data_IF_163395431143
#
_entry.id   IF_163395431143
#
_cell.length_a   1.000
_cell.length_b   1.000
_cell.length_c   1.000
_cell.angle_alpha   90.00
_cell.angle_beta   90.00
_cell.angle_gamma   90.00
#
_symmetry.space_group_name_H-M   'P 1'
#
loop_
_entity.id
_entity.type
_entity.pdbx_description
1 polymer ?
#
# COMPACT_ATOMS: atom_id res chain seq x y z
N UNK A 1 -6.24 -4.09 10.94
CA UNK A 1 -5.20 -5.53 10.95
C UNK A 1 -6.22 -6.63 11.09
N UNK A 2 -6.80 -7.39 12.15
CA UNK A 2 -6.78 -8.06 12.07
C UNK A 2 -7.98 -8.70 11.29
N UNK A 3 -9.10 -7.36 10.40
CA UNK A 3 -9.62 -7.95 9.94
C UNK A 3 -9.25 -7.67 8.26
N UNK A 4 -8.15 -7.82 7.94
CA UNK A 4 -7.70 -7.71 6.90
C UNK A 4 -6.74 -9.20 7.00
N UNK A 5 -6.89 -9.41 8.04
CA UNK A 5 -5.59 -10.84 8.13
C UNK A 5 -7.09 -12.35 7.92
N UNK A 6 -8.38 -12.17 8.72
CA UNK A 6 -9.32 -12.87 8.56
C UNK A 6 -9.80 -12.60 6.99
N UNK A 7 -10.00 -11.65 6.26
CA UNK A 7 -10.16 -11.10 4.89
C UNK A 7 -8.98 -12.22 3.75
N UNK A 8 -7.85 -11.83 3.96
CA UNK A 8 -6.74 -12.70 3.16
C UNK A 8 -6.84 -14.37 4.07
N UNK A 9 -7.54 -14.84 5.07
CA UNK A 9 -7.08 -16.08 5.69
C UNK A 9 -7.41 -17.21 4.15
N UNK A 10 -8.44 -17.32 3.40
CA UNK A 10 -8.71 -18.27 2.35
C UNK A 10 -7.99 -18.15 1.67
N UNK A 11 -6.45 -17.22 1.26
CA UNK A 11 -5.83 -17.21 0.17
C UNK A 11 -4.33 -17.59 0.72
N UNK A 12 -4.10 -17.69 2.16
CA UNK A 12 -3.03 -17.75 2.20
C UNK A 12 -2.67 -18.91 2.33
N UNK A 13 -3.47 -20.22 2.42
CA UNK A 13 -3.48 -20.84 1.83
C UNK A 13 -3.01 -21.46 0.34
N UNK A 14 -3.00 -20.45 -0.35
CA UNK A 14 -2.87 -20.69 -2.03
C UNK A 14 -1.67 -19.92 -2.38
N UNK A 15 -1.31 -19.84 -1.69
CA UNK A 15 0.16 -18.57 -1.91
C UNK A 15 1.07 -19.85 -2.14
N UNK A 16 2.07 -19.12 -3.71
CA UNK A 16 3.40 -19.89 -4.02
C UNK A 16 4.07 -20.08 -2.73
N UNK A 17 4.46 -21.03 -2.35
CA UNK A 17 5.94 -21.96 -2.16
C UNK A 17 7.00 -20.87 -1.81
N UNK A 18 6.94 -20.45 -0.72
CA UNK A 18 8.46 -19.71 -0.85
C UNK A 18 8.13 -18.22 -0.64
N UNK A 19 6.61 -17.82 -0.96
CA UNK A 19 6.21 -16.18 -0.43
C UNK A 19 5.78 -16.42 1.00
N UNK A 20 6.58 -15.66 1.91
CA UNK A 20 6.36 -15.19 3.23
C UNK A 20 4.88 -13.60 3.04
N UNK A 21 4.33 -13.77 4.13
CA UNK A 21 3.08 -12.92 4.05
C UNK A 21 3.56 -12.21 5.57
N UNK A 22 3.61 -10.93 5.85
CA UNK A 22 3.86 -10.41 7.15
C UNK A 22 2.73 -9.38 7.29
N UNK A 23 1.87 -8.96 8.13
CA UNK A 23 1.06 -7.83 8.38
C UNK A 23 1.83 -6.53 9.71
N UNK A 24 1.93 -5.77 9.03
CA UNK A 24 2.76 -4.84 10.03
C UNK A 24 2.20 -3.63 9.84
N UNK A 25 1.31 -3.37 10.89
CA UNK A 25 0.30 -2.52 11.72
C UNK A 25 1.08 -1.13 12.10
N UNK A 26 1.18 0.14 11.56
CA UNK A 26 1.39 1.32 11.89
C UNK A 26 0.43 2.36 12.04
N UNK A 27 0.40 3.49 12.40
CA UNK A 27 -0.52 4.50 12.71
C UNK A 27 -1.26 5.23 11.65
N UNK A 28 -0.53 4.81 10.00
CA UNK A 28 -0.98 5.14 8.96
C UNK A 28 -2.21 3.84 8.30
N UNK A 29 -2.04 2.84 8.60
CA UNK A 29 -2.70 1.91 7.93
C UNK A 29 -1.94 0.29 8.42
N UNK A 30 -1.97 -0.71 8.04
CA UNK A 30 -1.39 -1.92 7.59
C UNK A 30 -0.81 -2.41 6.76
N UNK A 31 0.33 -2.35 6.49
CA UNK A 31 1.42 -2.33 5.54
C UNK A 31 1.22 -3.92 4.97
N UNK A 32 0.83 -4.94 4.04
CA UNK A 32 1.16 -6.31 4.13
C UNK A 32 2.62 -6.02 3.06
N UNK A 33 4.20 -7.15 3.45
CA UNK A 33 4.99 -7.43 3.44
C UNK A 33 4.92 -8.53 3.02
N UNK A 34 5.20 -8.98 1.50
CA UNK A 34 5.55 -10.13 0.91
C UNK A 34 7.31 -10.34 1.01
N UNK A 35 7.85 -11.70 1.33
CA UNK A 35 8.87 -11.68 1.14
C UNK A 35 9.31 -13.37 0.50
N UNK A 36 9.64 -12.96 -0.76
CA UNK A 36 10.52 -14.10 -1.04
C UNK A 36 11.64 -14.38 -0.92
N UNK A 37 11.83 -15.79 -0.16
CA UNK A 37 13.52 -16.21 -0.12
C UNK A 37 14.14 -17.32 -1.16
N UNK A 38 14.18 -16.73 -2.44
CA UNK A 38 15.18 -17.32 -2.99
C UNK A 38 16.64 -17.19 -3.13
N UNK A 39 16.97 -18.12 -3.47
CA UNK A 39 18.56 -18.52 -3.68
C UNK A 39 19.53 -18.56 -4.71
N UNK A 40 18.91 -18.39 -5.84
CA UNK A 40 19.54 -18.61 -6.99
C UNK A 40 18.78 -17.07 -8.16
N UNK A 41 17.47 -17.12 -8.45
CA UNK A 41 17.66 -16.09 -9.33
C UNK A 41 16.42 -15.28 -8.94
N UNK A 42 16.57 -14.07 -9.55
CA UNK A 42 15.96 -12.84 -9.38
C UNK A 42 14.60 -12.87 -10.51
N UNK A 43 14.62 -13.36 -11.35
CA UNK A 43 13.89 -13.39 -12.02
C UNK A 43 12.70 -14.35 -11.48
N UNK A 44 13.02 -15.69 -11.10
CA UNK A 44 12.26 -16.57 -10.28
C UNK A 44 11.21 -15.75 -8.99
N UNK A 45 12.18 -15.04 -8.48
CA UNK A 45 11.64 -14.30 -6.83
C UNK A 45 10.73 -13.33 -7.02
N UNK A 46 10.66 -12.61 -8.76
CA UNK A 46 9.95 -11.47 -9.27
C UNK A 46 8.80 -12.12 -9.57
N UNK A 47 8.54 -13.22 -10.39
CA UNK A 47 8.06 -14.13 -11.56
C UNK A 47 6.44 -14.78 -9.51
N UNK A 48 7.41 -15.01 -8.58
CA UNK A 48 6.31 -15.17 -7.62
C UNK A 48 5.86 -14.23 -6.61
N UNK A 49 6.69 -12.86 -6.52
CA UNK A 49 5.86 -11.39 -6.04
C UNK A 49 4.67 -11.58 -7.16
N UNK A 50 4.61 -11.66 -8.67
CA UNK A 50 3.48 -11.15 -9.63
C UNK A 50 2.53 -12.09 -9.13
N UNK A 51 2.42 -13.39 -8.85
CA UNK A 51 1.81 -14.05 -8.65
C UNK A 51 1.13 -14.15 -7.48
N UNK A 52 2.00 -13.68 -6.15
CA UNK A 52 1.22 -13.54 -4.83
C UNK A 52 0.22 -12.13 -5.07
N UNK A 53 0.99 -11.25 -5.94
CA UNK A 53 0.06 -10.06 -6.09
C UNK A 53 -1.24 -10.28 -7.24
N UNK A 54 -1.23 -11.18 -7.93
CA UNK A 54 -2.53 -11.55 -8.69
C UNK A 54 -3.23 -12.76 -7.57
N UNK A 55 -3.08 -13.21 -6.96
CA UNK A 55 -4.11 -14.13 -5.66
C UNK A 55 -4.47 -12.94 -4.92
N UNK A 56 -3.76 -11.78 -4.05
CA UNK A 56 -4.16 -11.42 -3.30
C UNK A 56 -5.40 -10.08 -3.63
N UNK A 57 -5.08 -9.70 -4.76
CA UNK A 57 -5.49 -8.83 -5.84
C UNK A 57 -7.23 -8.73 -5.51
N UNK A 58 -8.37 -9.85 -5.60
CA UNK A 58 -9.48 -9.57 -5.07
C UNK A 58 -9.99 -9.14 -3.58
N UNK A 59 -9.24 -9.30 -2.82
CA UNK A 59 -9.36 -8.25 -1.12
C UNK A 59 -8.25 -7.36 -1.32
N UNK A 60 -7.31 -7.25 -1.82
CA UNK A 60 -6.39 -5.99 -1.99
C UNK A 60 -6.44 -4.68 -2.64
N UNK A 61 -7.24 -5.20 -4.10
CA UNK A 61 -6.85 -4.00 -5.25
C UNK A 61 -8.24 -2.69 -4.62
N UNK A 62 -9.18 -2.91 -3.43
CA UNK A 62 -9.79 -1.82 -2.83
C UNK A 62 -8.96 -1.11 -2.44
N UNK A 63 -7.82 -1.16 -0.97
CA UNK A 63 -7.11 -0.90 -0.66
C UNK A 63 -5.82 -0.31 -0.81
N UNK A 64 -5.51 -0.90 -2.28
CA UNK A 64 -4.24 -0.57 -3.08
C UNK A 64 -3.72 1.03 -3.74
N UNK A 65 -2.80 1.39 -2.80
CA UNK A 65 -2.77 2.36 -3.28
C UNK A 65 -1.19 2.73 -4.64
N UNK A 66 -1.08 3.59 -5.46
CA UNK A 66 0.75 3.57 -5.92
C UNK A 66 1.39 4.73 -5.82
N UNK A 67 2.33 4.67 -5.01
CA UNK A 67 3.57 5.84 -4.40
C UNK A 67 4.29 4.67 -4.34
N UNK A 68 5.79 5.81 -5.26
CA UNK A 68 7.01 5.18 -4.87
C UNK A 68 7.66 5.32 -3.67
N UNK A 69 7.29 6.40 -2.40
CA UNK A 69 7.34 6.29 -1.23
C UNK A 69 6.51 5.24 -0.36
N UNK A 70 5.60 4.63 -0.63
CA UNK A 70 4.38 3.94 -0.23
C UNK A 70 3.80 5.32 1.18
N UNK A 71 4.07 6.29 0.45
CA UNK A 71 2.94 7.45 1.29
C UNK A 71 1.42 7.76 1.05
N UNK A 72 0.84 7.73 1.39
CA UNK A 72 -0.39 7.92 0.74
C UNK A 72 -0.59 9.47 -0.31
N UNK A 73 0.30 10.56 1.02
CA UNK A 73 0.14 11.80 0.35
C UNK A 73 0.71 11.94 -0.81
N UNK A 74 1.60 10.97 -1.43
CA UNK A 74 2.10 10.61 -2.51
C UNK A 74 1.44 10.55 -4.11
N UNK A 75 0.76 9.33 -3.57
CA UNK A 75 -0.40 9.08 -4.57
C UNK A 75 -1.42 9.83 -4.61
N UNK A 76 -1.85 10.55 -3.32
CA UNK A 76 -3.20 11.79 -3.65
C UNK A 76 -2.79 12.75 -4.35
N UNK A 77 -1.48 13.54 -4.10
CA UNK A 77 -0.49 14.50 -4.49
C UNK A 77 -0.44 14.25 -6.28
N UNK A 78 0.11 13.27 -6.92
CA UNK A 78 0.27 12.45 -8.22
C UNK A 78 -0.98 12.48 -8.84
N UNK A 79 -2.22 11.99 -8.40
CA UNK A 79 -3.98 11.62 -8.77
C UNK A 79 -4.21 13.58 -9.04
N UNK A 80 -4.41 14.38 -7.88
CA UNK A 80 -4.43 15.48 -8.25
C UNK A 80 -4.04 16.65 -9.09
N UNK A 81 -2.67 15.77 -9.14
CA UNK A 81 -1.81 16.70 -10.66
C UNK A 81 -2.37 16.31 -11.91
N UNK A 82 -2.37 14.76 -12.04
CA UNK A 82 -3.25 13.96 -12.81
C UNK A 82 -4.27 14.77 -13.61
N UNK A 83 -4.92 14.88 -12.70
CA UNK A 83 -6.44 15.45 -12.44
C UNK A 83 -6.89 16.95 -12.94
N UNK A 84 -5.51 18.02 -12.61
CA UNK A 84 -5.47 19.11 -13.25
C UNK A 84 -6.48 19.39 -11.65
N UNK A 85 -6.33 19.21 -10.45
CA UNK A 85 -7.32 19.28 -9.75
C UNK A 85 -6.40 20.33 -8.47
N UNK A 86 -7.79 20.72 -7.62
CA UNK A 86 -6.88 21.28 -6.51
C UNK A 86 -7.49 20.83 -5.26
N UNK A 87 -6.51 21.14 -3.97
CA UNK A 87 -7.62 20.36 -2.69
C UNK A 87 -7.30 21.75 -1.76
N UNK A 88 -8.39 21.26 -0.72
CA UNK A 88 -8.62 22.65 0.27
C UNK A 88 -9.04 21.92 1.00
N UNK A 89 -8.61 22.10 2.52
CA UNK A 89 -9.23 21.12 3.89
C UNK A 89 -9.50 22.26 4.73
N UNK A 90 -10.40 21.99 5.66
CA UNK A 90 -11.00 22.39 6.83
C UNK A 90 -10.90 21.42 7.93
N UNK A 91 -10.27 21.47 8.97
CA UNK A 91 -9.79 20.82 9.81
C UNK A 91 -10.31 21.14 11.45
N UNK A 92 -10.74 20.40 12.01
CA UNK A 92 -11.56 20.21 14.04
C UNK A 92 -10.16 19.35 14.34
N UNK A 93 -11.03 18.15 14.94
CA UNK A 93 -10.21 17.34 15.84
C UNK A 93 -8.45 17.13 15.43
N UNK A 94 -8.46 17.23 14.09
CA UNK A 94 -6.95 17.07 13.02
C UNK A 94 -6.32 18.50 13.68
N UNK A 95 -7.11 19.26 14.11
CA UNK A 95 -6.60 20.79 14.14
C UNK A 95 -5.09 21.34 12.69
N UNK A 96 -5.68 21.04 11.51
CA UNK A 96 -4.33 21.02 10.50
C UNK A 96 -3.75 20.14 10.00
N UNK A 97 -3.47 19.12 11.00
CA UNK A 97 -2.66 17.71 10.65
C UNK A 97 -2.83 17.11 9.14
N UNK A 98 -3.92 17.03 8.70
CA UNK A 98 -3.89 16.74 7.08
C UNK A 98 -3.29 17.85 6.26
N UNK A 99 -3.46 19.33 6.27
CA UNK A 99 -3.25 20.25 5.60
C UNK A 99 -1.26 20.31 5.74
N UNK A 100 -0.73 20.46 6.70
CA UNK A 100 0.40 19.94 7.48
C UNK A 100 1.29 18.71 6.41
N UNK A 101 0.60 17.80 6.94
CA UNK A 101 1.22 16.97 5.99
C UNK A 101 0.96 16.70 4.29
N UNK A 102 -0.02 17.31 3.92
CA UNK A 102 -0.07 17.46 1.88
C UNK A 102 1.06 18.55 1.64
N UNK A 103 1.59 19.52 2.42
CA UNK A 103 2.30 20.95 1.97
C UNK A 103 3.43 20.44 2.55
N UNK A 104 4.27 19.35 3.46
CA UNK A 104 5.07 18.80 3.93
C UNK A 104 5.91 18.37 2.52
N UNK A 105 5.50 18.11 1.50
CA UNK A 105 6.00 18.09 0.14
C UNK A 105 6.42 18.44 -0.66
N UNK A 106 7.17 18.67 -1.29
CA UNK A 106 7.56 19.41 -2.40
C UNK A 106 6.72 19.52 -3.33
N UNK A 107 6.79 20.66 -4.02
CA UNK A 107 5.38 20.52 -5.21
C UNK A 107 3.59 21.14 -5.18
N UNK A 108 3.66 20.90 -3.55
CA UNK A 108 2.34 21.14 -3.25
C UNK A 108 1.42 21.64 -3.20
N UNK A 109 2.17 23.60 -4.29
CA UNK A 109 1.60 24.44 -4.52
C UNK A 109 1.18 24.65 -6.04
#
# INVERSE_FOLDING_TARGET
>A
ESELALRLAPLLEDRPSGVEVAFLPGVAGVSLRLTVRDVGEADRAAALLDQAEVLFEPVLGQYRFRAQSGDLVEAVAAALKRAGKRLATAESCTGGGVAKRLTDRPGSS
#
